data_IF_130210750001
#
_entry.id   IF_130210750001
#
_cell.length_a   1.000
_cell.length_b   1.000
_cell.length_c   1.000
_cell.angle_alpha   90.00
_cell.angle_beta   90.00
_cell.angle_gamma   90.00
#
_symmetry.space_group_name_H-M   'P 1'
#
loop_
_entity.id
_entity.type
_entity.pdbx_description
1 polymer ?
#
# COMPACT_ATOMS: atom_id res chain seq x y z
N UNK A 1 -3.98 -8.38 21.12
CA UNK A 1 -5.24 -6.84 20.40
C UNK A 1 -5.70 -7.08 18.97
N UNK A 2 -6.38 -7.97 18.91
CA UNK A 2 -7.02 -7.74 17.69
C UNK A 2 -7.53 -6.96 17.17
N UNK A 3 -6.95 -6.08 16.51
CA UNK A 3 -7.93 -4.69 16.02
C UNK A 3 -8.71 -5.60 14.77
N UNK A 4 -10.01 -5.15 14.72
CA UNK A 4 -10.94 -5.57 13.13
C UNK A 4 -10.02 -5.50 11.91
N UNK A 5 -9.60 -6.47 11.26
CA UNK A 5 -9.21 -6.33 9.70
C UNK A 5 -10.75 -6.73 9.48
N UNK A 6 -10.71 -5.85 8.73
CA UNK A 6 -12.18 -5.05 7.92
C UNK A 6 -12.06 -6.55 6.76
N UNK A 7 -12.53 -8.29 6.80
CA UNK A 7 -12.70 -8.93 5.79
C UNK A 7 -13.57 -8.80 4.83
N UNK A 8 -13.64 -8.40 3.46
CA UNK A 8 -14.54 -8.35 2.62
C UNK A 8 -14.56 -9.57 1.35
N UNK A 9 -15.64 -10.12 1.55
CA UNK A 9 -15.66 -11.65 0.49
C UNK A 9 -16.21 -10.73 -0.93
N UNK A 10 -15.46 -11.04 -1.87
CA UNK A 10 -15.44 -10.81 -3.12
C UNK A 10 -15.95 -12.10 -4.25
N UNK A 11 -17.51 -12.26 -4.96
CA UNK A 11 -17.68 -13.17 -5.55
C UNK A 11 -16.40 -13.44 -6.89
N UNK A 12 -15.71 -14.22 -7.45
CA UNK A 12 -15.16 -14.63 -8.34
C UNK A 12 -15.72 -15.13 -9.75
N UNK A 13 -15.37 -15.76 -10.65
CA UNK A 13 -15.60 -16.36 -11.61
C UNK A 13 -14.72 -17.05 -12.07
N UNK A 14 -14.18 -18.53 -12.41
CA UNK A 14 -13.27 -19.05 -12.97
C UNK A 14 -14.23 -19.54 -13.97
N UNK A 15 -13.01 -19.15 -14.93
CA UNK A 15 -13.10 -19.82 -16.61
C UNK A 15 -12.04 -20.75 -17.09
N UNK A 16 -12.20 -21.45 -18.11
CA UNK A 16 -11.38 -22.32 -18.58
C UNK A 16 -11.95 -22.90 -20.11
N UNK A 17 -11.01 -22.35 -21.37
CA UNK A 17 -11.29 -22.51 -23.10
C UNK A 17 -10.25 -23.82 -23.00
N UNK A 18 -10.57 -24.29 -23.59
CA UNK A 18 -9.58 -25.37 -23.93
C UNK A 18 -8.46 -25.30 -24.40
N UNK A 19 -7.59 -26.20 -24.08
CA UNK A 19 -5.86 -25.56 -24.05
C UNK A 19 -5.15 -23.85 -23.59
N UNK A 20 -5.89 -23.47 -22.69
CA UNK A 20 -5.87 -22.42 -21.86
C UNK A 20 -5.47 -22.71 -20.51
N UNK A 21 -4.73 -21.72 -19.47
CA UNK A 21 -5.08 -21.36 -18.69
C UNK A 21 -6.32 -21.01 -17.90
N UNK A 22 -6.00 -21.18 -16.43
CA UNK A 22 -7.47 -20.85 -15.79
C UNK A 22 -7.58 -19.36 -15.82
N UNK A 23 -8.78 -18.89 -16.21
CA UNK A 23 -8.78 -17.34 -16.35
C UNK A 23 -9.86 -17.47 -14.71
N UNK A 24 -10.03 -15.92 -14.10
CA UNK A 24 -10.56 -15.64 -12.69
C UNK A 24 -10.53 -14.03 -13.31
N UNK A 25 -12.34 -13.77 -13.05
CA UNK A 25 -12.65 -12.20 -13.29
C UNK A 25 -13.21 -11.94 -11.96
N UNK A 26 -13.25 -10.54 -11.41
CA UNK A 26 -14.11 -10.30 -10.07
C UNK A 26 -14.89 -9.42 -10.83
N UNK A 27 -16.07 -9.98 -10.71
CA UNK A 27 -17.24 -9.08 -11.65
C UNK A 27 -17.35 -7.36 -10.89
N UNK A 28 -17.31 -7.39 -9.34
CA UNK A 28 -17.39 -6.38 -8.94
C UNK A 28 -16.05 -5.13 -8.63
N UNK A 29 -15.30 -5.47 -9.38
CA UNK A 29 -13.98 -4.62 -9.53
C UNK A 29 -13.60 -4.92 -10.81
N UNK A 30 -14.45 -3.97 -11.92
CA UNK A 30 -14.11 -3.92 -13.32
C UNK A 30 -12.42 -4.09 -13.89
N UNK A 31 -12.14 -4.51 -14.74
CA UNK A 31 -10.75 -4.47 -14.85
C UNK A 31 -9.74 -5.09 -13.96
N UNK A 32 -9.97 -6.12 -13.03
CA UNK A 32 -9.91 -7.06 -12.09
C UNK A 32 -9.63 -8.18 -12.58
N UNK A 33 -8.83 -9.09 -13.60
CA UNK A 33 -8.66 -10.17 -13.69
C UNK A 33 -7.24 -10.95 -13.63
N UNK A 34 -7.09 -11.87 -13.97
CA UNK A 34 -6.00 -13.00 -13.38
C UNK A 34 -6.11 -14.15 -14.02
N UNK A 35 -5.10 -15.43 -14.38
CA UNK A 35 -4.53 -16.38 -15.30
C UNK A 35 -3.74 -16.95 -14.61
N UNK A 36 -3.95 -18.12 -14.34
CA UNK A 36 -2.80 -19.42 -13.66
C UNK A 36 -3.14 -20.53 -13.75
N UNK A 37 -2.04 -21.57 -14.10
CA UNK A 37 -1.81 -22.91 -14.50
C UNK A 37 -2.65 -23.52 -14.13
N UNK A 38 -2.58 -23.81 -12.79
CA UNK A 38 -3.76 -24.65 -11.63
C UNK A 38 -5.03 -23.50 -11.21
N UNK A 39 -6.26 -24.38 -10.51
CA UNK A 39 -7.31 -23.69 -9.65
C UNK A 39 -6.69 -23.41 -8.37
N UNK A 40 -5.27 -23.80 -7.99
CA UNK A 40 -5.19 -23.34 -6.79
C UNK A 40 -4.01 -22.05 -7.01
N UNK A 41 -3.57 -22.23 -8.46
CA UNK A 41 -2.32 -20.91 -7.96
C UNK A 41 -3.80 -19.81 -8.76
N UNK A 42 -4.92 -20.46 -9.54
CA UNK A 42 -5.02 -18.79 -10.38
C UNK A 42 -6.37 -18.29 -8.66
N UNK A 43 -6.53 -18.98 -7.92
CA UNK A 43 -7.04 -18.51 -6.48
C UNK A 43 -6.02 -17.68 -5.89
N UNK A 44 -5.02 -18.07 -5.79
CA UNK A 44 -3.71 -17.54 -4.95
C UNK A 44 -3.60 -16.09 -5.43
N UNK A 45 -3.85 -16.07 -7.17
CA UNK A 45 -3.12 -14.77 -8.18
C UNK A 45 -4.61 -13.98 -8.22
N UNK A 46 -5.66 -14.45 -7.99
CA UNK A 46 -7.04 -13.69 -7.42
C UNK A 46 -6.51 -12.90 -6.40
N UNK A 47 -6.54 -13.32 -5.17
CA UNK A 47 -6.23 -12.59 -3.82
C UNK A 47 -5.06 -11.20 -4.32
N UNK A 48 -4.38 -11.78 -4.61
CA UNK A 48 -3.10 -10.78 -4.60
C UNK A 48 -3.54 -9.17 -5.82
N UNK A 49 -4.18 -10.09 -6.70
CA UNK A 49 -4.96 -8.91 -7.89
C UNK A 49 -5.78 -8.38 -7.37
N UNK A 50 -7.13 -8.36 -6.39
CA UNK A 50 -8.02 -7.90 -5.93
C UNK A 50 -7.27 -7.01 -4.56
N UNK A 51 -6.58 -7.45 -4.29
CA UNK A 51 -5.40 -6.96 -2.95
C UNK A 51 -4.77 -5.35 -3.87
N UNK A 52 -4.06 -5.79 -4.67
CA UNK A 52 -3.35 -5.08 -5.51
C UNK A 52 -4.38 -3.77 -6.18
N UNK A 53 -5.63 -4.31 -6.64
CA UNK A 53 -6.43 -3.28 -7.70
C UNK A 53 -7.17 -2.45 -6.44
N UNK A 54 -7.78 -2.68 -5.48
CA UNK A 54 -8.19 -2.25 -4.24
C UNK A 54 -6.88 -0.96 -3.18
N UNK A 55 -6.00 -1.73 -3.34
CA UNK A 55 -4.89 -0.44 -3.05
C UNK A 55 -4.32 0.93 -3.81
N UNK A 56 -4.32 0.55 -5.19
CA UNK A 56 -4.31 1.48 -6.68
C UNK A 56 -5.79 2.14 -6.18
N UNK A 57 -7.14 1.95 -6.12
CA UNK A 57 -8.03 2.98 -6.27
C UNK A 57 -8.18 3.67 -4.85
N UNK A 58 -7.48 2.89 -3.65
CA UNK A 58 -7.48 3.85 -2.24
C UNK A 58 -6.26 4.78 -2.35
N UNK A 59 -5.55 4.51 -2.79
CA UNK A 59 -3.93 5.46 -3.08
C UNK A 59 -4.87 6.63 -4.15
N UNK A 60 -5.67 5.99 -4.92
CA UNK A 60 -6.34 7.16 -6.43
C UNK A 60 -7.47 8.30 -5.76
N UNK A 61 -7.71 7.42 -4.77
CA UNK A 61 -9.21 8.51 -3.74
C UNK A 61 -10.39 7.93 -4.81
N UNK A 62 -10.22 6.57 -5.29
CA UNK A 62 -11.60 5.98 -6.02
C UNK A 62 -12.48 5.59 -4.81
N UNK A 63 -14.03 5.45 -4.63
CA UNK A 63 -14.81 4.66 -4.42
C UNK A 63 -14.42 3.22 -4.47
N UNK A 64 -14.48 2.45 -3.39
CA UNK A 64 -14.15 0.82 -3.61
C UNK A 64 -15.42 0.71 -3.88
N UNK A 65 -16.03 -0.32 -4.54
CA UNK A 65 -16.92 -0.76 -5.02
C UNK A 65 -17.37 -1.99 -3.61
N UNK A 66 -18.54 -2.14 -3.29
CA UNK A 66 -19.41 -3.21 -2.33
C UNK A 66 -19.54 -4.44 -3.01
N UNK A 67 -18.79 -5.38 -2.62
CA UNK A 67 -18.93 -6.38 -3.31
C UNK A 67 -20.92 -7.47 -3.49
N UNK A 68 -20.71 -7.76 -3.88
CA UNK A 68 -22.42 -8.11 -4.57
C UNK A 68 -22.61 -9.74 -4.61
N UNK A 69 -23.94 -10.21 -4.01
CA UNK A 69 -23.93 -11.53 -4.02
C UNK A 69 -23.47 -12.52 -5.41
N UNK A 70 -23.29 -13.79 -5.38
CA UNK A 70 -23.06 -14.13 -6.68
C UNK A 70 -24.47 -14.54 -7.61
N UNK A 71 -25.23 -14.44 -6.83
CA UNK A 71 -26.68 -14.77 -7.70
C UNK A 71 -27.04 -12.99 -8.20
N UNK A 72 -26.46 -12.18 -7.59
CA UNK A 72 -26.26 -10.58 -8.87
C UNK A 72 -25.60 -11.04 -10.03
N UNK A 73 -24.63 -11.80 -10.14
CA UNK A 73 -24.15 -12.07 -11.88
C UNK A 73 -24.10 -12.81 -12.43
N UNK A 74 -24.90 -14.42 -11.42
CA UNK A 74 -25.30 -15.20 -12.13
C UNK A 74 -25.90 -15.57 -13.33
N UNK A 75 -26.88 -14.53 -13.62
CA UNK A 75 -27.80 -14.30 -14.62
C UNK A 75 -26.97 -13.49 -15.87
N UNK A 76 -25.70 -12.66 -15.63
CA UNK A 76 -24.84 -12.11 -16.76
C UNK A 76 -24.32 -13.63 -18.02
N UNK A 77 -24.86 -12.81 -19.42
CA UNK A 77 -24.05 -13.86 -19.79
C UNK A 77 -22.51 -14.29 -20.36
N UNK A 78 -21.93 -13.13 -19.78
CA UNK A 78 -20.76 -13.15 -19.81
C UNK A 78 -20.29 -14.30 -19.19
N UNK A 79 -20.50 -14.93 -18.19
CA UNK A 79 -20.29 -15.87 -16.76
C UNK A 79 -20.87 -17.24 -16.89
N UNK A 80 -21.35 -17.49 -18.17
CA UNK A 80 -22.35 -18.62 -18.16
C UNK A 80 -22.06 -19.71 -17.70
N UNK A 81 -20.69 -19.78 -18.33
CA UNK A 81 -19.72 -21.57 -18.45
C UNK A 81 -19.03 -20.85 -17.12
N UNK A 82 -18.58 -20.29 -16.34
CA UNK A 82 -18.20 -19.79 -15.43
C UNK A 82 -18.08 -20.88 -13.92
N UNK A 83 -17.05 -21.07 -13.13
CA UNK A 83 -17.33 -21.67 -11.54
C UNK A 83 -17.31 -20.58 -10.58
N UNK A 84 -18.14 -20.56 -10.02
CA UNK A 84 -18.25 -19.57 -9.12
C UNK A 84 -17.76 -20.04 -7.96
N UNK A 85 -16.92 -18.88 -7.27
CA UNK A 85 -16.32 -18.98 -5.83
C UNK A 85 -16.05 -17.65 -5.16
N UNK A 86 -16.36 -17.93 -4.03
CA UNK A 86 -15.90 -16.45 -2.95
C UNK A 86 -14.16 -16.46 -2.61
N UNK A 87 -13.68 -15.40 -2.50
CA UNK A 87 -12.30 -14.92 -2.26
C UNK A 87 -12.55 -14.19 -0.77
N UNK A 88 -11.54 -14.30 0.28
CA UNK A 88 -11.57 -13.72 1.26
C UNK A 88 -10.52 -12.51 1.10
N UNK A 89 -11.17 -11.33 1.30
CA UNK A 89 -10.17 -10.03 0.71
C UNK A 89 -10.27 -9.50 2.75
N UNK A 90 -8.68 -9.52 3.07
CA UNK A 90 -8.19 -8.34 3.97
C UNK A 90 -8.24 -7.22 3.49
N UNK A 91 -9.00 -6.24 3.97
CA UNK A 91 -8.94 -4.83 3.17
C UNK A 91 -7.70 -4.52 3.68
N UNK A 92 -7.02 -3.41 3.16
CA UNK A 92 -5.83 -2.38 3.28
C UNK A 92 -6.49 -1.39 4.53
N UNK A 93 -5.75 -1.05 5.28
CA UNK A 93 -6.46 -0.37 6.50
C UNK A 93 -5.47 1.20 6.21
N UNK A 94 -6.01 2.30 5.85
CA UNK A 94 -5.90 3.19 5.62
C UNK A 94 -4.76 4.53 6.97
N UNK A 95 -3.80 4.67 7.36
CA UNK A 95 -3.06 5.64 8.34
C UNK A 95 -2.98 6.89 7.90
N UNK A 96 -2.94 7.86 8.86
CA UNK A 96 -2.34 8.89 8.15
C UNK A 96 -1.59 9.82 9.28
N UNK A 97 -0.62 10.01 8.84
CA UNK A 97 0.58 10.61 9.39
C UNK A 97 0.74 12.21 9.48
N UNK A 98 1.19 13.25 10.60
CA UNK A 98 1.42 13.98 10.63
C UNK A 98 2.71 13.96 9.82
N UNK A 99 3.08 15.25 9.18
CA UNK A 99 4.48 15.54 8.55
C UNK A 99 5.06 16.99 9.13
N UNK A 100 5.87 17.45 9.07
CA UNK A 100 6.34 18.63 8.79
C UNK A 100 7.46 18.89 7.80
N UNK A 101 7.16 20.56 7.22
CA UNK A 101 7.78 20.18 5.80
C UNK A 101 8.42 21.97 6.17
N UNK A 102 9.97 22.05 6.54
CA UNK A 102 10.74 22.89 6.03
C UNK A 102 11.05 23.65 4.82
N UNK A 103 11.50 24.85 4.56
CA UNK A 103 12.08 25.09 3.52
C UNK A 103 12.73 26.40 4.03
N UNK A 104 13.92 26.47 3.32
CA UNK A 104 15.10 27.64 3.50
C UNK A 104 15.18 28.13 2.16
N UNK A 105 15.95 29.22 2.17
CA UNK A 105 16.31 30.09 0.71
C UNK A 105 16.97 29.22 0.14
N UNK A 106 16.60 29.05 -1.09
CA UNK A 106 17.46 28.11 -1.90
C UNK A 106 17.73 26.85 -1.89
N UNK A 107 17.05 26.28 -0.45
CA UNK A 107 17.02 24.79 -0.38
C UNK A 107 16.36 23.85 -0.95
N UNK A 108 15.80 22.52 -0.78
CA UNK A 108 15.14 21.83 -1.28
C UNK A 108 13.93 22.11 -0.11
N UNK A 109 12.88 21.32 -0.20
CA UNK A 109 12.19 21.24 0.68
C UNK A 109 12.22 19.95 1.62
N UNK A 110 12.72 20.27 3.17
CA UNK A 110 12.43 19.11 3.77
C UNK A 110 11.61 18.51 4.14
N UNK A 111 11.17 16.99 4.72
CA UNK A 111 10.42 16.50 5.40
C UNK A 111 11.10 15.72 6.49
N UNK A 112 9.71 15.96 8.09
CA UNK A 112 10.11 15.01 8.74
C UNK A 112 9.02 14.69 9.42
N UNK A 113 9.15 13.36 9.69
CA UNK A 113 7.61 12.30 9.85
C UNK A 113 8.22 12.69 12.02
N UNK A 114 7.17 13.18 12.83
CA UNK A 114 7.29 13.15 14.45
C UNK A 114 7.17 11.93 14.56
N UNK A 115 6.19 11.28 14.34
CA UNK A 115 5.83 9.63 14.56
C UNK A 115 6.62 8.63 14.24
N UNK A 116 7.22 9.07 13.50
CA UNK A 116 8.36 7.82 13.00
C UNK A 116 9.86 8.68 13.33
N UNK A 117 11.04 8.54 14.02
CA UNK A 117 11.71 9.10 14.51
C UNK A 117 12.88 8.55 13.55
N UNK A 118 13.75 9.51 13.12
CA UNK A 118 14.74 8.86 12.10
C UNK A 118 13.75 9.10 10.21
N UNK A 119 12.68 9.32 10.09
CA UNK A 119 12.05 9.37 8.91
C UNK A 119 12.10 10.61 8.34
N UNK A 120 13.04 10.66 7.92
CA UNK A 120 12.69 12.09 7.02
C UNK A 120 13.61 11.74 5.50
N UNK A 121 12.91 13.21 4.60
CA UNK A 121 12.72 12.61 3.04
C UNK A 121 13.04 14.59 2.71
N UNK A 122 13.24 14.61 1.53
CA UNK A 122 13.54 15.80 0.49
C UNK A 122 12.76 15.53 -0.44
N UNK A 123 12.41 16.89 -1.28
CA UNK A 123 11.79 16.89 -2.72
C UNK A 123 12.04 18.69 -3.20
N UNK A 124 12.23 18.70 -4.46
CA UNK A 124 12.68 20.09 -5.03
C UNK A 124 11.45 20.64 -5.38
N UNK A 125 10.45 20.44 -5.23
CA UNK A 125 9.37 20.85 -5.15
C UNK A 125 8.13 20.29 -3.74
N UNK A 126 7.33 21.30 -3.31
CA UNK A 126 6.42 20.71 -2.73
C UNK A 126 5.51 19.59 -2.89
N UNK A 127 5.38 19.34 -3.90
CA UNK A 127 4.45 18.04 -4.58
C UNK A 127 5.42 16.70 -4.78
N UNK A 128 6.91 16.78 -4.87
CA UNK A 128 8.15 16.02 -4.56
C UNK A 128 7.78 15.66 -3.38
N UNK A 129 8.42 16.76 -2.59
CA UNK A 129 8.19 16.14 -0.99
C UNK A 129 7.42 15.65 -0.45
N UNK A 130 6.12 15.82 -0.71
CA UNK A 130 4.80 14.68 -0.67
C UNK A 130 4.34 13.58 -0.53
N UNK A 131 5.03 13.39 -2.12
CA UNK A 131 5.34 12.08 -2.91
C UNK A 131 6.52 11.79 -2.28
N UNK A 132 8.00 12.10 -1.84
CA UNK A 132 8.96 10.90 -1.17
C UNK A 132 8.46 10.98 0.34
N UNK A 133 8.05 11.45 0.78
CA UNK A 133 7.21 11.75 2.32
C UNK A 133 6.46 10.11 2.43
N UNK A 134 5.86 9.81 1.62
CA UNK A 134 4.33 8.81 1.36
C UNK A 134 5.71 7.27 1.14
N UNK A 135 6.45 7.51 0.32
CA UNK A 135 7.42 6.70 0.13
C UNK A 135 8.39 6.44 1.16
N UNK A 136 8.95 7.30 1.61
CA UNK A 136 9.88 7.39 3.06
C UNK A 136 9.05 6.37 4.70
N UNK A 137 7.85 6.90 4.55
CA UNK A 137 6.98 6.38 5.74
C UNK A 137 6.24 4.74 5.49
N UNK A 138 6.50 4.54 4.10
CA UNK A 138 5.95 3.10 4.14
C UNK A 138 7.80 2.03 4.06
N UNK A 139 8.72 2.59 3.47
CA UNK A 139 9.91 1.97 3.61
C UNK A 139 9.92 1.95 5.23
N UNK A 140 10.24 3.01 5.98
CA UNK A 140 10.08 2.86 6.99
C UNK A 140 9.32 1.87 8.08
N UNK A 141 8.42 1.69 7.49
CA UNK A 141 7.64 0.83 7.98
C UNK A 141 7.50 -0.77 7.68
N UNK A 142 7.98 -0.54 6.27
CA UNK A 142 8.42 -2.07 6.02
C UNK A 142 9.99 -2.53 6.75
N UNK A 143 10.68 -1.85 7.12
CA UNK A 143 11.69 -1.89 7.81
C UNK A 143 11.79 -2.19 9.60
N UNK A 144 10.58 -1.61 9.92
CA UNK A 144 10.36 -1.55 11.22
C UNK A 144 9.70 -3.07 11.92
N UNK A 145 8.92 -3.91 10.75
CA UNK A 145 8.10 -4.83 10.13
C UNK A 145 9.38 -6.32 10.05
N UNK A 146 10.23 -5.77 9.02
CA UNK A 146 11.66 -7.10 9.26
C UNK A 146 12.22 -6.94 10.30
N UNK A 147 12.03 -6.04 11.07
CA UNK A 147 12.63 -6.20 12.60
C UNK A 147 12.22 -6.80 13.56
N UNK A 148 11.09 -6.53 13.42
CA UNK A 148 9.88 -7.01 14.46
C UNK A 148 9.64 -6.16 15.19
N UNK A 149 9.91 -4.47 15.13
CA UNK A 149 9.26 -3.75 15.49
C UNK A 149 7.51 -3.51 15.09
N UNK A 150 7.09 -2.61 16.01
CA UNK A 150 5.23 -2.60 15.56
C UNK A 150 5.26 -1.13 14.72
N UNK A 151 4.34 -1.22 13.81
CA UNK A 151 4.26 0.17 13.43
C UNK A 151 3.76 1.37 14.25
N UNK A 152 4.39 2.64 14.44
CA UNK A 152 3.88 3.50 15.68
C UNK A 152 3.01 3.90 15.08
N UNK A 153 1.90 4.02 16.52
CA UNK A 153 0.70 4.99 16.32
C UNK A 153 0.72 6.72 15.82
N UNK A 154 -0.07 6.77 14.40
CA UNK A 154 -0.26 8.29 14.22
C UNK A 154 -1.04 9.08 15.36
N UNK A 155 -0.21 10.14 15.35
CA UNK A 155 -1.09 11.12 16.80
C UNK A 155 -1.15 12.46 15.66
N UNK A 156 -2.20 13.60 16.13
CA UNK A 156 -2.57 14.79 15.46
C UNK A 156 -1.68 15.90 15.42
N UNK A 157 -1.35 16.47 14.80
CA UNK A 157 -0.99 17.81 14.12
C UNK A 157 -1.34 18.36 15.61
N UNK A 158 -1.77 18.43 16.25
CA UNK A 158 -2.01 19.31 17.63
C UNK A 158 -0.98 18.82 18.53
N UNK A 159 -0.48 17.61 18.73
CA UNK A 159 0.78 17.09 19.52
C UNK A 159 1.84 17.27 19.54
N UNK A 160 2.49 17.47 18.56
CA UNK A 160 3.33 17.89 18.04
C UNK A 160 3.78 19.56 17.47
N UNK A 161 2.42 20.13 17.58
CA UNK A 161 2.84 21.96 17.12
C UNK A 161 3.86 23.06 18.15
N UNK A 162 3.59 22.25 19.17
CA UNK A 162 4.25 23.13 20.43
C UNK A 162 5.62 23.13 20.60
N UNK A 163 6.39 21.63 19.78
CA UNK A 163 7.39 21.08 19.99
C UNK A 163 8.32 22.38 18.96
N UNK A 164 9.71 22.78 19.97
CA UNK A 164 10.26 24.07 19.26
C UNK A 164 11.27 23.60 18.35
N UNK A 165 11.12 21.92 18.20
CA UNK A 165 11.97 21.38 16.51
C UNK A 165 11.46 21.22 15.48
N UNK A 166 10.27 21.54 15.44
CA UNK A 166 9.52 21.75 14.34
C UNK A 166 8.58 23.29 14.47
N UNK A 167 9.12 24.55 15.08
CA UNK A 167 9.13 25.66 15.09
C UNK A 167 9.50 26.12 13.19
N UNK A 168 8.33 27.04 12.93
CA UNK A 168 8.50 27.61 11.94
C UNK A 168 8.45 26.31 10.20
N UNK A 169 8.07 25.38 10.53
CA UNK A 169 7.60 24.46 9.80
C UNK A 169 6.10 24.07 9.17
N UNK A 170 5.86 24.18 8.44
CA UNK A 170 4.63 23.61 7.53
C UNK A 170 4.01 22.50 7.94
N UNK A 171 2.52 22.02 8.53
CA UNK A 171 2.67 21.18 8.51
C UNK A 171 1.55 20.43 8.12
N UNK A 172 1.50 19.21 7.15
CA UNK A 172 0.69 18.55 6.41
C UNK A 172 0.48 16.71 7.05
N UNK A 173 -0.66 16.21 6.16
CA UNK A 173 -1.15 14.85 6.74
C UNK A 173 -0.49 13.92 5.16
N UNK A 174 -0.21 13.07 5.45
CA UNK A 174 -0.01 12.22 4.60
C UNK A 174 -0.12 10.97 5.01
N UNK A 175 -1.23 10.21 3.89
CA UNK A 175 -1.87 8.81 3.57
C UNK A 175 -1.31 7.89 3.48
N UNK A 176 -1.08 6.80 4.04
CA UNK A 176 -0.34 5.40 4.12
C UNK A 176 -0.91 4.10 3.61
N UNK A 177 -1.01 3.27 3.18
CA UNK A 177 -1.68 2.03 3.35
C UNK A 177 -0.87 1.30 4.27
N UNK A 178 -1.52 0.49 5.24
CA UNK A 178 -0.77 -0.30 6.44
C UNK A 178 -0.89 -1.82 5.63
N UNK A 179 0.56 -2.32 5.93
CA UNK A 179 0.91 -3.70 5.41
C UNK A 179 0.25 -4.49 5.94
N UNK A 180 -0.79 -5.56 4.86
CA UNK A 180 -1.48 -6.35 5.52
C UNK A 180 -1.27 -7.57 5.97
N UNK A 181 0.04 -7.88 5.45
CA UNK A 181 1.33 -9.47 5.52
C UNK A 181 2.57 -9.23 4.99
N UNK A 182 3.16 -9.30 6.28
CA UNK A 182 4.55 -9.16 6.78
C UNK A 182 5.33 -10.19 5.66
N UNK A 183 4.58 -11.60 5.39
CA UNK A 183 5.29 -11.93 4.68
C UNK A 183 5.31 -12.31 3.38
N UNK A 184 4.47 -10.99 3.08
CA UNK A 184 4.91 -10.40 1.40
C UNK A 184 5.65 -9.49 1.09
N UNK A 185 5.97 -8.92 2.34
CA UNK A 185 7.33 -7.85 2.21
C UNK A 185 8.61 -8.55 1.40
N UNK A 186 8.77 -8.01 -0.44
CA UNK A 186 9.73 -8.88 -1.33
C UNK A 186 10.87 -8.06 -0.63
N UNK A 187 11.67 -9.02 0.00
CA UNK A 187 13.17 -8.79 0.42
C UNK A 187 14.06 -8.51 -1.02
N UNK A 188 13.77 -9.22 -1.95
CA UNK A 188 14.69 -9.42 -3.52
C UNK A 188 14.12 -8.36 -4.61
N UNK A 189 12.96 -7.30 -4.72
CA UNK A 189 13.18 -6.53 -5.98
C UNK A 189 13.68 -5.29 -5.59
N UNK A 190 14.91 -4.69 -6.41
CA UNK A 190 15.34 -3.66 -6.50
C UNK A 190 14.70 -2.49 -6.85
N UNK A 191 13.46 -2.24 -6.21
CA UNK A 191 13.03 -1.01 -6.15
C UNK A 191 13.96 0.01 -6.65
N UNK A 192 13.12 1.84 -6.64
CA UNK A 192 14.39 2.97 -6.90
C UNK A 192 15.19 2.79 -5.64
N UNK A 193 14.34 2.82 -4.69
CA UNK A 193 14.63 2.96 -3.34
C UNK A 193 15.66 2.17 -2.64
N UNK A 194 15.62 1.06 -2.94
CA UNK A 194 16.68 0.05 -2.55
C UNK A 194 17.96 0.43 -3.51
N UNK A 195 18.38 0.54 -4.32
CA UNK A 195 19.38 1.76 -5.07
C UNK A 195 19.79 2.69 -3.77
N UNK A 196 18.93 3.52 -3.70
CA UNK A 196 19.27 4.74 -2.52
C UNK A 196 20.09 3.99 -1.25
N UNK A 197 19.60 2.86 -0.73
CA UNK A 197 19.92 2.40 0.74
C UNK A 197 21.10 1.76 0.21
N UNK A 198 21.33 1.18 -0.78
CA UNK A 198 23.05 0.71 -0.95
C UNK A 198 23.94 1.78 -1.44
N UNK A 199 23.48 3.15 -1.71
CA UNK A 199 23.94 4.25 -1.79
C UNK A 199 24.70 4.58 -0.54
N UNK A 200 23.25 4.62 -0.25
CA UNK A 200 23.45 5.31 1.40
C UNK A 200 24.44 4.08 2.44
N UNK A 201 24.34 3.13 2.28
CA UNK A 201 25.58 2.16 3.22
C UNK A 201 26.88 2.37 2.28
N UNK A 202 26.95 2.55 1.16
CA UNK A 202 28.20 2.72 0.19
C UNK A 202 28.85 3.95 1.12
N UNK A 203 28.32 5.38 1.26
CA UNK A 203 28.49 6.62 1.41
C UNK A 203 29.01 6.28 3.13
N UNK A 204 28.12 5.82 3.73
CA UNK A 204 28.41 5.55 5.47
C UNK A 204 30.06 5.25 5.69
N UNK A 205 30.47 4.27 4.35
CA UNK A 205 31.69 3.72 5.16
C UNK A 205 32.94 4.52 4.61
N UNK A 206 32.40 5.81 4.10
CA UNK A 206 33.74 6.85 3.68
C UNK A 206 34.20 7.87 5.60
N UNK A 207 33.18 8.02 6.16
CA UNK A 207 33.53 9.19 7.13
C UNK A 207 33.43 8.15 8.32
N UNK A 208 34.51 7.46 8.60
CA UNK A 208 35.58 7.11 9.67
C UNK A 208 37.01 7.33 9.28
#
# INVERSE_FOLDING_TARGET
MERYFMHKQYPIVIDKDPDSDYGVTVPDLPGCYTFGDTIADVLTQAVEAVECHLEGMLLDGDPIPEPKDIAYHETNPEYVDGVWKTITIKFPELRHYSIVIHKDPDSAYGVTVPDMPGCFTAGDTLEDALKQAREAIEFHMECLLLDGYPIPASKDIAFHQDNPNYADGQWESVTVILPTDVSKIQVDQPGPIQRLFRWFNQTTQVVR
#
